data_IF_598931637424
#
_entry.id   IF_598931637424
#
_cell.length_a   1.000
_cell.length_b   1.000
_cell.length_c   1.000
_cell.angle_alpha   90.00
_cell.angle_beta   90.00
_cell.angle_gamma   90.00
#
_symmetry.space_group_name_H-M   'P 1'
#
loop_
_entity.id
_entity.type
_entity.pdbx_description
1 polymer ?
#
# COMPACT_ATOMS: atom_id res chain seq x y z
N UNK A 1 -1.85 -15.58 -0.05
CA UNK A 1 -0.48 -14.62 0.36
C UNK A 1 -0.40 -13.18 1.48
N UNK A 2 0.21 -13.09 1.64
CA UNK A 2 0.48 -12.10 3.11
C UNK A 2 1.74 -11.18 2.88
N UNK A 3 0.57 -10.07 3.35
CA UNK A 3 1.56 -8.41 3.36
C UNK A 3 1.71 -7.62 4.53
N UNK A 4 2.58 -7.31 4.74
CA UNK A 4 3.34 -6.52 5.95
C UNK A 4 3.47 -5.46 5.52
N UNK A 5 3.45 -4.33 6.57
CA UNK A 5 3.97 -2.76 5.82
C UNK A 5 4.57 -2.42 7.27
N UNK A 6 5.09 -1.64 7.22
CA UNK A 6 5.92 -0.82 8.41
C UNK A 6 6.37 0.39 7.96
N UNK A 7 5.83 1.57 8.61
CA UNK A 7 6.22 2.88 8.06
C UNK A 7 5.55 3.89 9.26
N UNK A 8 6.10 5.47 8.83
CA UNK A 8 5.63 6.35 9.57
C UNK A 8 4.55 7.16 8.86
N UNK A 9 3.33 7.59 9.29
CA UNK A 9 2.37 8.82 8.55
C UNK A 9 2.92 9.99 9.07
N UNK A 10 2.44 10.86 8.03
CA UNK A 10 3.33 12.68 8.05
C UNK A 10 1.64 12.78 7.72
N UNK A 11 1.06 13.84 8.60
CA UNK A 11 0.14 14.86 7.65
C UNK A 11 1.01 16.51 6.66
N UNK A 12 0.25 16.12 5.48
CA UNK A 12 1.12 17.21 4.57
C UNK A 12 0.47 18.18 4.36
N UNK A 13 -1.23 18.19 4.54
CA UNK A 13 -2.33 19.56 4.34
C UNK A 13 -3.16 18.62 5.18
N UNK A 14 -4.33 19.79 5.68
CA UNK A 14 -5.39 19.59 6.32
C UNK A 14 -5.44 19.94 7.62
N UNK A 15 -6.44 20.72 8.18
CA UNK A 15 -6.66 21.69 9.09
C UNK A 15 -7.92 20.73 10.14
N UNK A 16 -8.53 21.12 11.15
CA UNK A 16 -9.31 20.16 11.64
C UNK A 16 -11.15 20.16 11.16
N UNK A 17 -11.14 21.06 9.84
CA UNK A 17 -12.50 21.09 9.13
C UNK A 17 -12.36 21.13 7.43
N UNK A 18 -11.18 20.20 7.26
CA UNK A 18 -11.17 20.29 5.57
C UNK A 18 -10.24 19.17 5.50
N UNK A 19 -10.17 19.01 3.60
CA UNK A 19 -9.41 17.85 3.17
C UNK A 19 -8.09 17.18 4.12
N UNK A 20 -7.83 15.99 4.58
CA UNK A 20 -6.80 15.37 5.02
C UNK A 20 -5.64 15.35 4.32
N UNK A 21 -4.67 15.46 4.03
CA UNK A 21 -3.81 14.25 3.31
C UNK A 21 -2.56 14.17 4.08
N UNK A 22 -2.07 12.91 4.14
CA UNK A 22 -0.99 11.92 4.62
C UNK A 22 -0.42 11.22 4.08
N UNK A 23 1.05 11.05 3.96
CA UNK A 23 1.84 10.39 3.43
C UNK A 23 2.54 9.58 4.40
N UNK A 24 2.46 8.36 4.23
CA UNK A 24 3.42 7.32 4.65
C UNK A 24 4.40 6.41 4.19
N UNK A 25 5.18 7.06 3.95
CA UNK A 25 6.82 5.87 3.75
C UNK A 25 6.37 4.92 4.56
N UNK A 26 6.86 3.84 4.01
CA UNK A 26 6.86 2.51 4.47
C UNK A 26 8.08 1.34 3.59
N UNK A 27 8.50 0.44 4.12
CA UNK A 27 9.19 -1.00 3.79
C UNK A 27 7.68 -2.01 3.83
N UNK A 28 7.59 -2.45 2.96
CA UNK A 28 6.95 -4.10 2.77
C UNK A 28 7.40 -5.39 2.85
N UNK A 29 6.95 -6.36 3.26
CA UNK A 29 7.46 -7.93 2.87
C UNK A 29 5.92 -8.86 2.32
N UNK A 30 6.54 -9.24 1.90
CA UNK A 30 5.35 -10.02 1.14
C UNK A 30 5.59 -11.53 1.18
N UNK A 31 4.40 -12.41 0.98
CA UNK A 31 5.17 -13.66 0.90
C UNK A 31 4.06 -14.13 -0.24
N UNK A 32 4.19 -14.17 -0.90
CA UNK A 32 2.89 -14.80 -2.55
C UNK A 32 3.18 -15.90 -2.67
N UNK A 33 2.22 -17.19 -2.86
CA UNK A 33 2.11 -18.45 -2.96
C UNK A 33 1.92 -18.09 -5.28
N UNK A 34 2.56 -18.84 -5.37
CA UNK A 34 2.47 -18.95 -6.71
C UNK A 34 2.48 -20.26 -7.44
N UNK A 35 1.46 -20.85 -8.05
CA UNK A 35 0.93 -21.32 -8.69
C UNK A 35 1.50 -21.62 -10.18
N UNK A 36 2.40 -22.60 -10.38
CA UNK A 36 3.08 -22.83 -12.02
C UNK A 36 2.29 -24.44 -12.10
N UNK A 37 2.02 -24.26 -13.56
CA UNK A 37 1.53 -25.90 -13.60
C UNK A 37 2.30 -27.11 -13.51
N UNK A 38 3.80 -27.04 -12.94
CA UNK A 38 4.39 -27.72 -12.26
C UNK A 38 5.01 -27.92 -10.65
N UNK A 39 4.33 -26.77 -10.28
CA UNK A 39 4.74 -26.41 -8.51
C UNK A 39 4.28 -25.48 -8.50
N UNK A 40 3.84 -25.63 -7.11
CA UNK A 40 3.47 -24.65 -6.08
C UNK A 40 4.83 -23.68 -5.47
N UNK A 41 5.39 -22.61 -5.69
CA UNK A 41 6.30 -21.99 -5.49
C UNK A 41 5.70 -20.73 -4.23
N UNK A 42 6.95 -20.84 -3.43
CA UNK A 42 6.46 -19.69 -2.67
C UNK A 42 7.70 -18.51 -2.92
N UNK A 43 7.08 -17.27 -3.08
CA UNK A 43 8.26 -16.04 -3.28
C UNK A 43 7.88 -15.30 -2.13
N UNK A 44 9.54 -14.55 -1.66
CA UNK A 44 9.13 -13.80 -0.42
C UNK A 44 10.14 -12.44 -1.51
N UNK A 45 9.29 -11.31 -0.73
CA UNK A 45 9.15 -10.34 -1.56
C UNK A 45 9.51 -9.25 -0.03
N UNK A 46 10.37 -8.10 -0.41
CA UNK A 46 10.86 -7.00 0.37
C UNK A 46 11.03 -5.86 -0.75
N UNK A 47 10.17 -5.07 0.00
CA UNK A 47 10.61 -3.77 -0.71
C UNK A 47 10.12 -2.08 -0.37
N UNK A 48 10.03 -1.27 -0.65
CA UNK A 48 9.84 0.35 -0.25
C UNK A 48 8.96 0.57 -0.44
N UNK A 49 7.98 1.51 -0.57
CA UNK A 49 6.99 2.16 -0.81
C UNK A 49 6.21 3.37 -0.10
N UNK A 50 5.20 3.94 -0.74
CA UNK A 50 4.70 5.14 0.14
C UNK A 50 3.29 5.43 -0.03
N UNK A 51 2.40 5.58 0.66
CA UNK A 51 1.37 5.51 0.39
C UNK A 51 0.47 6.88 0.98
N UNK A 52 -0.38 7.58 -0.18
CA UNK A 52 -0.89 8.94 0.00
C UNK A 52 -2.05 9.11 0.42
N UNK A 53 -3.22 9.26 1.44
CA UNK A 53 -4.44 9.44 1.43
C UNK A 53 -4.69 10.76 1.66
N UNK A 54 -6.22 10.72 1.07
CA UNK A 54 -6.59 12.26 0.93
C UNK A 54 -7.82 11.94 1.50
N UNK A 55 -8.51 12.37 2.53
CA UNK A 55 -9.74 12.48 3.31
C UNK A 55 -10.26 13.85 2.56
N UNK A 56 -12.07 13.42 2.18
CA UNK A 56 -12.51 14.26 1.96
C UNK A 56 -14.30 14.55 2.03
N UNK A 57 -14.93 15.16 1.48
CA UNK A 57 -16.44 14.80 1.76
C UNK A 57 -16.71 15.39 3.53
N UNK A 58 -16.08 16.40 3.74
CA UNK A 58 -16.28 17.17 5.30
C UNK A 58 -17.81 17.80 5.19
N UNK A 59 -18.97 16.93 5.96
CA UNK A 59 -19.51 17.44 6.45
C UNK A 59 -20.28 18.27 7.78
N UNK A 60 -21.34 19.10 7.88
CA UNK A 60 -20.77 19.73 9.26
C UNK A 60 -21.12 18.83 10.56
N UNK A 61 -21.83 17.52 10.40
CA UNK A 61 -22.16 16.61 11.27
C UNK A 61 -20.78 15.47 11.23
N UNK A 62 -20.09 15.36 10.20
CA UNK A 62 -18.71 13.97 10.06
C UNK A 62 -17.80 14.81 9.75
N UNK A 63 -16.64 14.70 10.18
CA UNK A 63 -15.14 14.93 8.95
C UNK A 63 -15.05 13.97 8.48
N UNK A 64 -14.28 13.75 7.37
CA UNK A 64 -13.78 12.99 6.20
C UNK A 64 -14.50 11.57 6.34
N UNK A 65 -15.96 11.67 5.51
CA UNK A 65 -16.60 11.09 4.96
C UNK A 65 -16.36 9.58 3.88
N UNK A 66 -15.30 10.45 2.80
CA UNK A 66 -14.77 9.30 2.23
C UNK A 66 -13.04 9.80 2.30
N UNK A 67 -12.80 8.41 1.49
CA UNK A 67 -10.88 9.08 1.61
C UNK A 67 -10.62 8.00 0.48
N UNK A 68 -9.69 8.81 -0.66
CA UNK A 68 -9.11 7.94 -1.58
C UNK A 68 -7.28 8.02 -1.36
N UNK A 69 -6.48 6.81 -1.49
CA UNK A 69 -5.17 6.16 -1.09
C UNK A 69 -4.72 5.27 -2.50
N UNK A 70 -3.66 6.18 -2.10
CA UNK A 70 -2.83 5.77 -3.49
C UNK A 70 -2.00 4.94 -3.07
N UNK A 71 -1.06 3.55 -2.97
CA UNK A 71 -0.27 3.07 -2.38
C UNK A 71 0.59 2.65 -3.68
N UNK A 72 1.74 3.24 -3.70
CA UNK A 72 3.25 3.21 -4.44
C UNK A 72 3.87 2.00 -4.09
N UNK A 73 4.28 1.04 -4.28
CA UNK A 73 5.60 0.22 -3.58
C UNK A 73 6.91 -0.37 -4.72
N UNK A 74 7.40 -0.76 -5.02
CA UNK A 74 8.63 -0.95 -5.13
C UNK A 74 8.59 -2.50 -4.89
N UNK A 75 8.78 -3.36 -5.05
CA UNK A 75 9.20 -4.82 -4.62
C UNK A 75 10.28 -5.97 -5.35
N UNK A 76 11.33 -6.22 -4.46
CA UNK A 76 12.49 -6.73 -5.05
C UNK A 76 12.09 -8.60 -4.41
N UNK A 77 12.44 -9.33 -5.17
CA UNK A 77 12.23 -10.84 -4.78
C UNK A 77 13.49 -10.87 -3.94
N UNK A 78 13.49 -11.76 -3.00
CA UNK A 78 14.31 -11.61 -1.59
C UNK A 78 14.68 -13.22 -1.53
N UNK A 79 13.29 -14.45 -1.64
CA UNK A 79 13.88 -14.98 -1.49
C UNK A 79 12.59 -16.26 -2.10
N UNK A 80 12.83 -17.84 -2.65
CA UNK A 80 12.08 -18.56 -3.52
C UNK A 80 12.01 -18.99 -4.57
N UNK A 81 11.91 -20.23 -5.11
CA UNK A 81 12.45 -20.65 -6.31
C UNK A 81 11.19 -20.04 -7.56
N UNK A 82 10.53 -19.05 -7.73
CA UNK A 82 10.24 -18.92 -8.46
C UNK A 82 10.45 -17.89 -9.34
N UNK A 83 10.85 -17.51 -10.70
CA UNK A 83 11.26 -16.93 -11.84
C UNK A 83 10.48 -15.86 -11.77
N UNK A 84 9.63 -15.12 -11.07
CA UNK A 84 8.10 -14.35 -9.97
C UNK A 84 9.71 -12.57 -10.46
N UNK A 85 9.39 -11.67 -11.37
CA UNK A 85 10.17 -10.58 -11.59
C UNK A 85 9.77 -9.36 -10.73
N UNK A 86 11.11 -8.91 -10.30
CA UNK A 86 11.24 -7.76 -9.18
C UNK A 86 10.19 -6.62 -9.76
N UNK A 87 9.34 -5.54 -9.35
CA UNK A 87 8.03 -4.71 -9.99
C UNK A 87 7.98 -3.78 -8.70
N UNK A 88 7.07 -2.96 -9.70
CA UNK A 88 6.12 -1.91 -9.36
C UNK A 88 4.87 -2.52 -9.05
N UNK A 89 4.30 -2.18 -7.97
CA UNK A 89 3.13 -2.33 -7.50
C UNK A 89 2.20 -0.77 -7.00
N UNK A 90 0.61 -0.88 -7.58
CA UNK A 90 0.26 0.54 -7.81
C UNK A 90 -1.21 -0.05 -7.61
N UNK A 91 -1.27 0.63 -6.01
CA UNK A 91 -3.11 -0.12 -5.51
C UNK A 91 -3.64 1.91 -5.40
N UNK A 92 -4.89 1.79 -5.94
CA UNK A 92 -5.86 2.97 -5.99
C UNK A 92 -6.95 2.75 -4.70
N UNK A 93 -7.41 2.67 -4.04
CA UNK A 93 -8.46 2.56 -2.77
C UNK A 93 -9.22 4.16 -2.90
N UNK A 94 -10.50 3.34 -3.04
CA UNK A 94 -11.59 4.28 -2.71
C UNK A 94 -12.33 4.04 -1.94
N UNK A 95 -12.89 4.93 -0.62
CA UNK A 95 -13.85 4.49 0.56
C UNK A 95 -15.02 5.69 0.63
N UNK A 96 -16.08 5.32 0.39
CA UNK A 96 -17.13 6.71 0.56
C UNK A 96 -18.21 6.00 1.34
#
# INVERSE_FOLDING_TARGET
MAEGRYGRSFRIAGGSSGPGLVLTPHITAATVLQHDDFNTTTLAELGAGASLKLWFADTPVSAHAASAEMLLQWRGKVAGDSAGPSGFVATLAIQF
#
